data_IF_311227733757
#
_entry.id   IF_311227733757
#
_cell.length_a   1.000
_cell.length_b   1.000
_cell.length_c   1.000
_cell.angle_alpha   90.00
_cell.angle_beta   90.00
_cell.angle_gamma   90.00
#
_symmetry.space_group_name_H-M   'P 1'
#
loop_
_entity.id
_entity.type
_entity.pdbx_description
1 polymer ?
#
# COMPACT_ATOMS: atom_id res chain seq x y z
N UNK A 1 -9.58 -3.45 -4.76
CA UNK A 1 -8.57 -3.69 -5.45
C UNK A 1 -7.45 -4.47 -4.83
N UNK A 2 -6.98 -5.60 -5.30
CA UNK A 2 -5.89 -6.22 -4.91
C UNK A 2 -4.48 -6.31 -5.50
N UNK A 3 -3.52 -6.34 -4.61
CA UNK A 3 -2.39 -6.30 -4.92
C UNK A 3 -2.03 -7.87 -4.55
N UNK A 4 -1.01 -8.62 -5.32
CA UNK A 4 -0.47 -10.20 -4.93
C UNK A 4 1.12 -10.46 -4.73
N UNK A 5 1.87 -8.28 -4.87
CA UNK A 5 3.06 -8.63 -4.68
C UNK A 5 3.80 -6.78 -4.41
N UNK A 6 4.77 -6.66 -4.04
CA UNK A 6 5.40 -5.31 -3.95
C UNK A 6 5.54 -5.42 -5.53
N UNK A 7 4.66 -4.28 -6.33
CA UNK A 7 4.21 -4.39 -7.78
C UNK A 7 4.35 -2.54 -7.87
N UNK A 8 4.97 -2.09 -9.15
CA UNK A 8 4.84 -0.65 -9.26
C UNK A 8 3.68 0.27 -8.89
N UNK A 9 2.84 -0.19 -9.53
CA UNK A 9 1.11 -0.03 -8.87
C UNK A 9 0.93 0.08 -7.55
N UNK A 10 1.24 -0.91 -6.59
CA UNK A 10 1.13 -1.08 -5.00
C UNK A 10 1.72 0.17 -4.62
N UNK A 11 3.52 0.46 -5.13
CA UNK A 11 4.21 1.43 -4.52
C UNK A 11 3.29 3.21 -4.91
N UNK A 12 2.40 2.94 -6.09
CA UNK A 12 2.21 4.43 -6.19
C UNK A 12 0.66 4.61 -5.67
N UNK A 13 0.23 3.40 -5.22
CA UNK A 13 -1.07 3.56 -4.55
C UNK A 13 -1.01 4.04 -2.63
N UNK A 14 0.56 3.30 -2.44
CA UNK A 14 0.44 3.99 -0.99
C UNK A 14 1.39 5.34 -0.95
N UNK A 15 1.82 5.21 -2.26
CA UNK A 15 2.34 7.11 -2.48
C UNK A 15 1.36 8.18 -2.68
N UNK A 16 0.26 7.34 -3.11
CA UNK A 16 -0.53 8.55 -3.58
C UNK A 16 -1.88 8.53 -1.94
N UNK A 17 -1.91 7.49 -0.95
CA UNK A 17 -2.51 7.72 -0.04
C UNK A 17 -1.70 7.92 1.20
N UNK A 18 -0.36 8.08 1.05
CA UNK A 18 0.58 8.89 2.15
C UNK A 18 0.38 10.19 2.00
N UNK A 19 0.50 10.70 0.72
CA UNK A 19 0.78 12.01 0.22
C UNK A 19 -0.72 12.54 0.14
N UNK A 20 -1.66 12.15 0.51
CA UNK A 20 -2.85 12.80 0.98
C UNK A 20 -3.05 13.91 2.13
N UNK A 21 -2.93 14.91 1.98
CA UNK A 21 -3.42 15.85 2.94
C UNK A 21 -4.61 16.05 3.47
N UNK A 22 -5.70 15.56 3.01
CA UNK A 22 -6.96 15.73 3.20
C UNK A 22 -7.57 14.75 4.05
N UNK A 23 -8.50 14.92 4.88
CA UNK A 23 -9.28 14.07 5.46
C UNK A 23 -10.53 12.73 4.63
N UNK A 24 -10.30 12.76 3.28
CA UNK A 24 -11.36 12.44 2.28
C UNK A 24 -10.32 11.19 1.21
N UNK A 25 -10.19 10.12 1.86
CA UNK A 25 -9.70 8.69 0.64
C UNK A 25 -9.76 8.82 -0.62
N UNK A 26 -8.25 9.09 -0.89
CA UNK A 26 -7.42 9.14 -2.06
C UNK A 26 -7.88 7.92 -3.05
N UNK A 27 -9.09 6.93 -2.94
CA UNK A 27 -9.65 6.27 -4.03
C UNK A 27 -11.17 5.76 -3.16
N UNK A 28 -11.89 5.00 -4.31
CA UNK A 28 -13.43 4.73 -4.21
C UNK A 28 -13.21 3.23 -4.09
N UNK A 29 -12.59 2.64 -3.85
CA UNK A 29 -12.30 1.21 -3.80
C UNK A 29 -12.47 1.01 -1.93
N UNK A 30 -13.89 0.25 -1.71
CA UNK A 30 -14.55 -0.51 -0.08
C UNK A 30 -13.24 -1.67 0.22
N UNK A 31 -12.97 -2.48 -0.24
CA UNK A 31 -11.54 -3.24 0.51
C UNK A 31 -10.62 -3.08 -0.47
N UNK A 32 -9.40 -3.05 0.15
CA UNK A 32 -8.15 -3.20 -0.36
C UNK A 32 -7.27 -4.37 -0.01
N UNK A 33 -7.12 -5.57 -0.71
CA UNK A 33 -6.05 -6.33 -0.12
C UNK A 33 -4.67 -6.03 -0.44
N UNK A 34 -3.57 -6.35 0.11
CA UNK A 34 -2.03 -5.90 -0.27
C UNK A 34 -1.18 -6.31 0.40
N UNK A 35 0.40 -6.16 0.42
CA UNK A 35 1.32 -6.00 0.94
C UNK A 35 1.21 -4.89 2.15
N UNK A 36 2.21 -5.12 3.27
CA UNK A 36 2.27 -4.14 4.21
C UNK A 36 3.06 -3.02 3.52
N UNK A 37 2.94 -1.66 3.97
CA UNK A 37 4.26 -1.07 4.38
C UNK A 37 4.64 -0.65 5.36
N UNK A 38 5.29 -2.01 6.07
CA UNK A 38 5.93 -1.84 7.18
C UNK A 38 7.41 -1.29 7.66
N UNK A 39 7.96 -1.20 9.04
CA UNK A 39 8.86 -0.34 9.30
C UNK A 39 9.81 -0.27 7.71
N UNK A 40 10.39 -1.36 7.05
CA UNK A 40 11.51 -2.28 6.33
C UNK A 40 11.29 -1.08 5.26
N UNK A 41 9.83 -1.52 4.50
CA UNK A 41 9.48 -1.22 3.47
C UNK A 41 8.99 0.83 3.64
N UNK A 42 8.64 1.08 4.61
CA UNK A 42 8.19 2.54 4.74
C UNK A 42 9.54 3.62 4.40
N UNK A 43 10.34 3.34 4.91
CA UNK A 43 11.75 3.48 4.82
C UNK A 43 12.04 3.92 3.34
N UNK A 44 11.96 2.51 2.41
CA UNK A 44 12.25 2.78 1.03
C UNK A 44 11.26 3.91 0.33
N UNK A 45 10.02 3.53 0.87
CA UNK A 45 9.02 4.29 -0.20
C UNK A 45 9.65 5.62 0.61
N UNK A 46 9.50 6.19 1.70
CA UNK A 46 9.73 7.62 1.95
C UNK A 46 10.98 7.81 0.93
N UNK A 47 12.22 7.36 0.65
CA UNK A 47 13.41 7.81 -0.35
C UNK A 47 12.44 7.37 -1.60
N UNK A 48 11.81 6.58 -2.12
CA UNK A 48 11.33 7.06 -3.59
C UNK A 48 10.49 8.55 -3.49
N UNK A 49 9.78 8.69 -2.25
CA UNK A 49 8.93 9.93 -2.01
C UNK A 49 9.87 11.34 -2.22
N UNK A 50 11.05 10.83 -2.01
CA UNK A 50 11.73 12.00 -1.55
C UNK A 50 12.64 12.52 -3.03
N UNK A 51 12.60 11.54 -4.06
CA UNK A 51 13.32 11.18 -5.49
C UNK A 51 14.76 10.45 -5.00
N UNK A 52 14.89 10.08 -3.83
CA UNK A 52 16.29 9.45 -3.77
C UNK A 52 16.08 7.97 -4.66
N UNK A 53 15.31 7.37 -4.42
CA UNK A 53 15.07 6.03 -5.27
C UNK A 53 14.28 6.79 -6.41
N UNK A 54 14.68 5.70 -7.63
CA UNK A 54 13.85 5.87 -8.88
C UNK A 54 13.08 4.52 -8.73
N UNK A 55 11.83 4.34 -9.19
CA UNK A 55 10.75 3.21 -8.90
C UNK A 55 11.42 1.82 -8.96
N UNK A 56 12.15 1.72 -10.51
CA UNK A 56 12.72 0.66 -10.68
C UNK A 56 13.83 0.09 -9.40
N UNK A 57 14.74 1.26 -8.79
CA UNK A 57 15.31 0.86 -7.53
C UNK A 57 14.91 0.33 -6.20
N UNK A 58 13.08 1.04 -6.35
CA UNK A 58 13.13 0.71 -4.89
C UNK A 58 12.23 -0.81 -5.22
N UNK A 59 11.52 -0.99 -6.00
CA UNK A 59 11.44 -2.44 -6.41
C UNK A 59 12.38 -3.20 -6.32
N UNK A 60 13.54 -2.99 -7.36
CA UNK A 60 15.25 -4.21 -6.87
C UNK A 60 15.51 -4.13 -5.02
N UNK A 61 14.78 -3.44 -4.56
CA UNK A 61 15.62 -3.36 -2.95
C UNK A 61 14.56 -4.00 -2.35
N UNK A 62 13.50 -4.46 -2.82
CA UNK A 62 12.64 -5.20 -1.60
C UNK A 62 12.00 -6.39 -2.70
N UNK A 63 12.89 -6.93 -3.82
CA UNK A 63 12.33 -7.82 -4.39
C UNK A 63 12.86 -9.54 -3.07
N UNK A 64 13.16 -9.05 -2.71
CA UNK A 64 13.59 -10.15 -1.23
C UNK A 64 13.03 -10.39 -0.07
N UNK A 65 12.08 -9.37 0.07
CA UNK A 65 11.02 -8.99 1.15
C UNK A 65 10.20 -9.69 0.87
N UNK A 66 10.05 -11.15 2.00
CA UNK A 66 8.38 -11.66 1.77
C UNK A 66 7.71 -10.82 2.30
N UNK A 67 6.49 -10.63 1.69
CA UNK A 67 5.30 -9.67 1.83
C UNK A 67 4.06 -10.22 2.73
N UNK A 68 4.52 -9.57 3.79
CA UNK A 68 2.87 -10.05 4.91
C UNK A 68 2.02 -8.84 4.53
N UNK A 69 0.44 -9.82 3.82
CA UNK A 69 -0.54 -8.85 3.53
C UNK A 69 -1.55 -8.76 4.65
N UNK A 70 -2.06 -7.43 4.31
CA UNK A 70 -3.11 -6.80 5.10
C UNK A 70 -4.41 -6.75 4.15
N UNK A 71 -6.21 -6.28 5.06
CA UNK A 71 -6.77 -5.85 4.16
C UNK A 71 -7.25 -4.45 5.07
N UNK A 72 -7.73 -3.65 4.17
CA UNK A 72 -7.82 -2.53 4.40
C UNK A 72 -9.61 -2.64 4.31
N UNK A 73 -10.25 -1.76 4.84
CA UNK A 73 -12.11 -1.73 4.87
C UNK A 73 -12.20 -0.35 5.13
N UNK A 74 -12.41 0.64 3.53
CA UNK A 74 -12.87 1.94 4.08
C UNK A 74 -13.80 2.30 3.84
N UNK A 75 -14.84 1.35 3.70
CA UNK A 75 -16.64 1.99 3.78
C UNK A 75 -16.69 0.94 5.13
N UNK A 76 -18.15 1.74 5.81
CA UNK A 76 -19.17 0.93 6.55
C UNK A 76 -19.32 -0.17 5.38
N UNK A 77 -20.19 0.08 4.80
CA UNK A 77 -20.56 -1.51 3.60
C UNK A 77 -19.60 -2.64 3.50
N UNK A 78 -18.16 -2.18 3.61
CA UNK A 78 -17.06 -3.07 3.52
C UNK A 78 -16.81 -4.31 4.53
N UNK A 79 -17.13 -3.75 5.96
CA UNK A 79 -17.26 -4.28 7.38
C UNK A 79 -18.46 -5.09 7.54
N UNK A 80 -19.73 -5.09 6.47
CA UNK A 80 -20.65 -6.58 6.30
C UNK A 80 -19.85 -7.70 5.74
N UNK A 81 -18.51 -7.51 5.18
CA UNK A 81 -17.63 -9.04 4.89
C UNK A 81 -17.64 -9.64 5.88
N UNK A 82 -17.16 -8.96 7.03
CA UNK A 82 -16.50 -9.48 8.21
C UNK A 82 -17.35 -10.27 8.40
N UNK A 83 -16.55 -11.62 9.31
CA UNK A 83 -17.13 -12.63 10.05
C UNK A 83 -17.07 -12.77 11.47
N UNK A 84 -17.91 -12.81 12.69
CA UNK A 84 -17.07 -13.41 14.03
C UNK A 84 -16.85 -15.24 13.72
N UNK A 85 -15.47 -15.41 14.43
CA UNK A 85 -15.06 -16.87 14.29
C UNK A 85 -16.64 -17.24 15.63
#
# INVERSE_FOLDING_TARGET
MRFDSYLAEWAEFVLMNRNNKSDVVAHDYDIVYGPIANDRIGLQIKRLEQGILTPKGFLRNIRFVQPTFQYYFGTEHSLLFLRSK
#
